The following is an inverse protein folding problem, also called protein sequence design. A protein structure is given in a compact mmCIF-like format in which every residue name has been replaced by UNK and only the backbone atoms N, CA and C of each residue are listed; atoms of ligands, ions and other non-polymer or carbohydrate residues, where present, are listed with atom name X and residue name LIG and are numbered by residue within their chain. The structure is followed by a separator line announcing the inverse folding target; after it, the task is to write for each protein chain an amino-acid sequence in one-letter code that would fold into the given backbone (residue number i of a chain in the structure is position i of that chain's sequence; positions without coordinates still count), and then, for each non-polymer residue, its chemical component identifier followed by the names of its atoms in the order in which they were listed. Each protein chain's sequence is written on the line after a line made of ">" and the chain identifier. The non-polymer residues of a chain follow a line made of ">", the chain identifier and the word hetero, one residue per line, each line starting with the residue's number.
data_IF_479779172505
#
_entry.id   IF_479779172505
#
_cell.length_a   1.000
_cell.length_b   1.000
_cell.length_c   1.000
_cell.angle_alpha   90.00
_cell.angle_beta   90.00
_cell.angle_gamma   90.00
#
_symmetry.space_group_name_H-M   'P 1'
#
loop_
_entity.id
_entity.type
_entity.pdbx_description
1 polymer ?
#
# COMPACT_ATOMS: atom_id res chain seq x y z
N UNK A 1 -9.98 -25.84 51.03
CA UNK A 1 -10.60 -25.17 50.10
C UNK A 1 -10.37 -23.65 49.31
N UNK A 2 -10.58 -22.56 50.40
CA UNK A 2 -10.09 -21.35 50.03
C UNK A 2 -8.98 -21.13 49.32
N UNK A 3 -7.45 -21.50 49.89
CA UNK A 3 -6.39 -21.62 49.74
C UNK A 3 -6.01 -21.63 48.28
N UNK A 4 -6.88 -23.19 48.03
CA UNK A 4 -6.39 -24.11 46.36
C UNK A 4 -7.51 -23.38 45.44
N UNK A 5 -8.41 -22.36 45.74
CA UNK A 5 -9.22 -21.73 44.59
C UNK A 5 -8.31 -20.51 44.62
N UNK A 6 -7.88 -19.60 45.75
CA UNK A 6 -6.64 -18.73 45.44
C UNK A 6 -5.91 -18.89 44.35
N UNK A 7 -5.12 -20.16 44.65
CA UNK A 7 -3.97 -20.16 43.77
C UNK A 7 -4.41 -20.58 42.40
N UNK A 8 -5.21 -21.21 42.03
CA UNK A 8 -6.04 -21.35 40.56
C UNK A 8 -6.30 -20.23 39.93
N UNK A 9 -6.78 -19.20 40.56
CA UNK A 9 -7.61 -17.85 40.36
C UNK A 9 -5.79 -16.96 39.88
N UNK A 10 -4.95 -17.07 40.59
CA UNK A 10 -3.78 -16.26 40.60
C UNK A 10 -2.86 -17.41 39.49
N UNK A 11 -3.05 -17.84 38.89
CA UNK A 11 -2.35 -19.26 38.08
C UNK A 11 -3.29 -18.16 37.05
N UNK A 12 -4.22 -18.49 36.91
CA UNK A 12 -5.31 -17.95 35.14
C UNK A 12 -4.97 -16.62 35.31
N UNK A 13 -5.32 -15.72 36.33
CA UNK A 13 -4.78 -14.08 36.21
C UNK A 13 -3.32 -13.57 35.51
N UNK A 14 -2.49 -14.97 35.31
CA UNK A 14 -0.94 -14.89 35.35
C UNK A 14 -0.93 -15.45 33.90
N UNK A 15 -1.60 -16.43 33.56
CA UNK A 15 -1.65 -17.16 31.95
C UNK A 15 -2.90 -16.08 30.98
N UNK A 16 -3.38 -15.70 31.58
CA UNK A 16 -4.22 -13.85 30.97
C UNK A 16 -3.45 -13.14 30.30
N UNK A 17 -2.77 -12.23 31.62
CA UNK A 17 -1.71 -11.52 31.37
C UNK A 17 -0.68 -11.99 30.07
N UNK A 18 -0.39 -13.05 29.87
CA UNK A 18 0.98 -13.43 29.64
C UNK A 18 0.47 -13.56 28.29
N UNK A 19 -1.02 -14.19 28.02
CA UNK A 19 -1.77 -14.14 26.62
C UNK A 19 -1.76 -13.01 26.15
N UNK A 20 -1.84 -11.76 26.46
CA UNK A 20 -2.52 -10.42 25.81
C UNK A 20 -0.91 -10.15 25.51
N UNK A 21 0.03 -10.16 26.25
CA UNK A 21 1.11 -9.53 26.46
C UNK A 21 1.97 -9.95 24.92
N UNK A 22 1.91 -11.88 24.39
CA UNK A 22 2.13 -12.73 23.76
C UNK A 22 1.48 -12.54 22.38
N UNK A 23 -0.05 -12.03 22.45
CA UNK A 23 -0.61 -11.37 21.24
C UNK A 23 -0.10 -10.09 20.64
N UNK A 24 0.40 -9.11 21.48
CA UNK A 24 0.71 -7.81 21.03
C UNK A 24 2.23 -7.57 20.49
N UNK A 25 3.38 -9.26 20.45
CA UNK A 25 4.16 -8.85 20.30
C UNK A 25 4.37 -9.87 18.61
N UNK A 26 3.66 -10.54 18.30
CA UNK A 26 3.49 -11.20 16.82
C UNK A 26 2.45 -10.24 16.24
N UNK A 27 2.21 -8.96 16.16
CA UNK A 27 1.88 -8.17 15.15
C UNK A 27 3.24 -8.01 14.61
N UNK A 28 3.92 -8.43 13.37
CA UNK A 28 4.80 -8.36 12.68
C UNK A 28 4.25 -7.54 11.86
N UNK A 29 4.53 -5.76 11.82
CA UNK A 29 4.59 -5.06 11.09
C UNK A 29 5.45 -5.46 10.15
N UNK A 30 5.06 -6.04 9.05
CA UNK A 30 6.55 -6.56 7.65
C UNK A 30 6.70 -5.49 7.10
N UNK A 31 8.00 -5.84 7.42
CA UNK A 31 8.63 -4.42 6.30
C UNK A 31 8.42 -5.39 4.89
N UNK A 32 7.86 -4.43 3.99
CA UNK A 32 7.31 -4.75 2.75
C UNK A 32 8.67 -5.33 1.87
N UNK A 33 9.14 -6.96 1.87
CA UNK A 33 9.95 -7.18 1.32
C UNK A 33 9.37 -6.95 -0.37
N UNK A 34 10.13 -5.91 -1.20
CA UNK A 34 9.58 -5.99 -2.58
C UNK A 34 10.58 -6.69 -3.17
N UNK A 35 10.40 -7.63 -3.96
CA UNK A 35 10.98 -8.78 -4.81
C UNK A 35 11.47 -7.70 -6.04
N UNK A 36 12.11 -8.02 -6.81
CA UNK A 36 12.53 -7.40 -8.07
C UNK A 36 11.62 -7.84 -9.45
N UNK A 37 10.65 -9.01 -9.44
CA UNK A 37 9.52 -8.92 -10.17
C UNK A 37 8.17 -8.17 -9.40
N UNK A 38 8.44 -7.36 -8.12
CA UNK A 38 6.69 -7.23 -7.75
C UNK A 38 6.91 -5.32 -8.30
N UNK A 39 4.97 -5.11 -8.94
CA UNK A 39 4.94 -3.90 -9.30
C UNK A 39 3.70 -3.19 -7.76
N UNK A 40 4.65 -1.97 -7.51
CA UNK A 40 3.61 -1.31 -6.89
C UNK A 40 3.03 0.30 -7.61
N UNK A 41 1.84 0.35 -6.99
CA UNK A 41 1.13 1.07 -7.60
C UNK A 41 1.17 1.97 -6.55
N UNK A 42 1.63 2.93 -6.28
CA UNK A 42 1.61 4.34 -5.48
C UNK A 42 0.62 5.36 -5.75
N UNK A 43 -0.29 5.41 -4.49
CA UNK A 43 -0.64 7.04 -4.64
C UNK A 43 -0.14 7.84 -3.56
N UNK A 44 0.52 8.49 -4.03
CA UNK A 44 1.14 9.90 -2.80
C UNK A 44 0.09 10.65 -2.64
N UNK A 45 0.35 11.19 -1.52
CA UNK A 45 -0.71 12.19 -0.84
C UNK A 45 -0.11 13.05 0.88
N UNK A 46 -1.36 14.13 0.88
CA UNK A 46 -0.63 14.94 1.84
C UNK A 46 -2.29 14.79 2.82
N UNK A 47 -1.33 14.57 4.02
CA UNK A 47 -2.79 14.27 5.30
C UNK A 47 -3.69 15.00 4.97
N UNK A 48 -4.05 16.53 4.51
CA UNK A 48 -5.10 16.69 3.84
C UNK A 48 -5.53 16.84 2.95
N UNK A 49 -6.44 15.73 2.17
CA UNK A 49 -7.00 15.43 0.95
C UNK A 49 -8.25 16.66 0.80
N UNK A 50 -8.59 16.87 -0.29
CA UNK A 50 -9.42 16.99 -1.16
C UNK A 50 -10.48 16.05 -1.78
N UNK A 51 -11.48 16.34 -2.29
CA UNK A 51 -12.48 15.90 -2.88
C UNK A 51 -11.99 14.53 -4.06
N UNK A 52 -10.99 15.45 -4.93
CA UNK A 52 -10.21 15.05 -5.93
C UNK A 52 -9.20 14.01 -5.48
N UNK A 53 -8.59 14.20 -4.34
CA UNK A 53 -7.59 13.19 -4.23
C UNK A 53 -8.63 11.97 -3.66
N UNK A 54 -9.05 12.11 -3.12
CA UNK A 54 -10.31 10.67 -2.59
C UNK A 54 -10.65 9.75 -3.46
N UNK A 55 -11.33 10.86 -4.86
CA UNK A 55 -11.73 10.01 -6.05
C UNK A 55 -10.36 9.35 -7.00
N UNK A 56 -9.68 10.30 -6.58
CA UNK A 56 -8.23 9.56 -7.39
C UNK A 56 -8.02 8.46 -6.90
N UNK A 57 -7.58 7.65 -6.10
CA UNK A 57 -7.45 6.78 -4.94
C UNK A 57 -8.36 5.86 -5.30
N UNK A 58 -10.01 6.36 -4.89
CA UNK A 58 -10.73 5.19 -5.16
C UNK A 58 -11.22 4.59 -6.23
N UNK A 59 -10.59 5.38 -7.59
CA UNK A 59 -10.70 4.80 -8.80
C UNK A 59 -9.98 4.07 -9.42
N UNK A 60 -8.26 4.80 -8.96
CA UNK A 60 -7.10 3.98 -9.14
C UNK A 60 -7.30 2.45 -8.47
N UNK A 61 -8.27 2.28 -7.07
CA UNK A 61 -8.19 0.95 -6.50
C UNK A 61 -9.52 -0.01 -7.49
N UNK A 62 -10.63 0.87 -7.73
CA UNK A 62 -11.41 0.31 -8.54
C UNK A 62 -10.96 -0.38 -10.32
N UNK A 63 -10.23 0.37 -10.46
CA UNK A 63 -9.28 -0.09 -11.86
C UNK A 63 -8.87 -1.06 -11.94
N UNK A 64 -7.73 -0.87 -10.33
CA UNK A 64 -7.29 -2.07 -10.04
C UNK A 64 -7.43 -3.99 -9.59
N UNK A 65 -8.61 -3.17 -9.30
CA UNK A 65 -9.41 -5.03 -8.44
C UNK A 65 -10.87 -5.20 -9.47
N UNK A 66 -10.69 -4.24 -10.68
CA UNK A 66 -11.29 -5.03 -11.48
C UNK A 66 -10.49 -5.63 -12.65
N UNK A 67 -9.40 -5.13 -12.88
CA UNK A 67 -8.78 -5.82 -14.45
C UNK A 67 -7.54 -6.17 -13.45
N UNK A 68 -7.20 -6.58 -12.34
CA UNK A 68 -5.59 -7.10 -12.27
C UNK A 68 -5.81 -7.65 -10.44
N UNK A 69 -7.15 -8.10 -10.79
CA UNK A 69 -7.56 -9.18 -9.32
C UNK A 69 -6.78 -10.08 -9.02
N UNK A 70 -6.17 -10.71 -10.26
CA UNK A 70 -5.11 -12.24 -9.39
C UNK A 70 -3.94 -11.44 -9.31
N UNK A 71 -3.42 -10.48 -9.83
CA UNK A 71 -2.09 -9.97 -9.53
C UNK A 71 -1.92 -8.98 -8.44
N UNK A 72 -2.64 -8.99 -8.12
CA UNK A 72 -3.12 -8.61 -6.59
C UNK A 72 -3.16 -9.17 -5.49
N UNK A 73 -4.04 -10.38 -5.83
CA UNK A 73 -3.99 -12.28 -4.88
C UNK A 73 -2.81 -12.30 -4.88
N UNK A 74 -1.82 -12.52 -5.75
CA UNK A 74 -0.88 -13.41 -6.37
C UNK A 74 0.54 -12.25 -5.83
N UNK A 75 0.12 -10.99 -5.64
CA UNK A 75 1.12 -9.96 -4.79
C UNK A 75 2.19 -9.56 -6.04
N UNK A 76 1.89 -9.86 -7.56
CA UNK A 76 2.42 -9.26 -8.49
C UNK A 76 2.20 -8.05 -8.64
N UNK A 77 1.26 -7.58 -8.40
CA UNK A 77 0.82 -5.75 -7.75
C UNK A 77 0.44 -5.17 -6.61
N UNK A 78 1.20 -4.75 -5.85
CA UNK A 78 0.63 -3.78 -4.80
C UNK A 78 0.60 -2.45 -4.75
N UNK A 79 -0.74 -2.60 -4.41
CA UNK A 79 -0.77 -0.82 -4.20
C UNK A 79 -0.66 -0.64 -3.00
N UNK A 80 -0.17 0.75 -2.96
CA UNK A 80 0.26 1.67 -1.42
C UNK A 80 -0.47 2.93 -1.15
N UNK A 81 -0.53 3.30 -0.62
CA UNK A 81 -1.14 4.63 -0.14
C UNK A 81 -0.25 5.51 0.55
N UNK A 82 0.45 6.52 0.45
CA UNK A 82 1.75 7.24 0.99
C UNK A 82 1.38 8.15 1.38
N UNK A 83 1.65 8.73 2.67
CA UNK A 83 1.33 9.68 2.81
C UNK A 83 2.56 10.66 3.45
N UNK A 84 2.64 11.71 2.67
CA UNK A 84 4.14 12.36 2.23
C UNK A 84 4.22 13.31 3.28
N UNK A 85 3.21 13.86 4.12
CA UNK A 85 3.58 14.66 5.44
C UNK A 85 4.11 13.97 6.66
N UNK A 86 4.10 12.39 6.24
CA UNK A 86 5.35 11.23 6.96
C UNK A 86 6.80 11.31 6.94
N UNK A 87 7.35 11.58 8.26
CA UNK A 87 8.70 11.69 8.15
C UNK A 87 9.55 10.50 7.51
N UNK A 88 9.21 9.54 7.49
CA UNK A 88 9.81 8.11 7.29
C UNK A 88 9.35 8.17 5.50
N UNK A 89 8.57 8.97 4.89
CA UNK A 89 8.10 9.18 3.49
C UNK A 89 8.53 10.12 2.42
N UNK A 90 9.62 10.85 3.23
CA UNK A 90 9.90 12.38 2.39
C UNK A 90 10.70 12.01 1.48
N UNK A 91 11.84 11.02 1.70
CA UNK A 91 12.51 10.00 0.70
C UNK A 91 11.78 10.34 -0.81
N UNK A 92 10.60 9.37 -0.42
CA UNK A 92 10.11 9.56 -2.09
C UNK A 92 9.85 10.83 -2.74
N UNK A 93 10.14 11.92 -2.47
CA UNK A 93 10.02 12.82 -2.98
C UNK A 93 11.15 13.22 -3.70
N UNK A 94 12.27 12.89 -3.44
CA UNK A 94 13.60 13.11 -4.76
C UNK A 94 14.18 11.50 -5.25
N UNK A 95 13.05 10.29 -4.46
CA UNK A 95 13.51 8.91 -5.37
C UNK A 95 12.38 9.38 -6.51
N UNK A 96 11.08 9.87 -6.40
CA UNK A 96 10.56 9.65 -7.77
C UNK A 96 10.00 11.28 -8.11
N UNK A 97 11.24 11.98 -7.76
CA UNK A 97 10.82 13.87 -8.51
C UNK A 97 9.16 13.98 -8.31
N UNK A 98 8.49 13.93 -6.89
CA UNK A 98 7.29 14.22 -6.71
C UNK A 98 7.30 15.84 -6.15
N UNK A 99 6.29 16.19 -7.57
CA UNK A 99 5.41 17.99 -7.20
C UNK A 99 4.10 18.22 -6.10
N UNK A 100 3.60 16.66 -5.71
CA UNK A 100 2.79 16.65 -5.53
C UNK A 100 2.21 15.63 -5.30
N UNK A 101 0.58 15.45 -4.75
CA UNK A 101 -0.12 14.02 -4.92
C UNK A 101 -0.07 13.94 -6.73
N UNK A 102 0.09 12.64 -6.79
CA UNK A 102 0.24 11.74 -7.86
C UNK A 102 -0.24 10.05 -7.62
N UNK A 103 -0.36 9.52 -8.76
CA UNK A 103 0.09 7.56 -8.85
C UNK A 103 1.44 7.63 -9.58
N UNK A 104 2.03 6.60 -8.83
CA UNK A 104 3.84 6.26 -9.39
C UNK A 104 3.55 4.94 -9.60
N UNK A 105 3.75 4.39 -10.70
CA UNK A 105 3.89 2.52 -10.88
C UNK A 105 5.62 2.55 -10.81
N UNK A 106 6.01 1.58 -9.98
CA UNK A 106 7.48 1.18 -9.71
C UNK A 106 7.96 -0.12 -9.50
N UNK A 107 9.08 -0.29 -9.56
CA UNK A 107 9.30 -1.60 -9.47
C UNK A 107 11.31 -1.82 -9.40
N UNK A 108 11.50 -2.59 -9.45
CA UNK A 108 13.28 -3.04 -8.41
C UNK A 108 13.92 -3.27 -10.10
N UNK A 109 15.00 -2.90 -10.55
CA UNK A 109 15.45 -3.72 -11.54
C UNK A 109 16.93 -3.45 -11.21
N UNK A 110 18.00 -4.20 -10.94
CA UNK A 110 19.20 -4.26 -10.79
C UNK A 110 19.52 -3.78 -10.09
N UNK A 111 18.72 -3.70 -8.42
CA UNK A 111 18.79 -2.74 -7.47
C UNK A 111 18.38 -1.18 -7.38
N UNK A 112 18.16 -1.18 -8.78
CA UNK A 112 17.77 0.75 -9.06
C UNK A 112 16.21 0.68 -9.53
N UNK A 113 15.49 1.50 -9.02
CA UNK A 113 13.93 1.82 -9.01
C UNK A 113 13.95 2.03 -10.38
N UNK A 114 12.75 1.65 -11.28
CA UNK A 114 12.66 1.91 -12.21
C UNK A 114 11.09 2.88 -11.89
N UNK A 115 10.53 3.62 -12.37
CA UNK A 115 9.05 4.33 -12.31
C UNK A 115 8.52 4.99 -13.34
N UNK A 116 7.18 5.01 -13.67
CA UNK A 116 6.69 6.41 -14.49
C UNK A 116 5.33 7.01 -13.42
N UNK A 117 5.49 8.02 -13.13
CA UNK A 117 4.73 8.84 -12.75
C UNK A 117 3.26 9.01 -13.66
N UNK A 118 2.45 9.18 -13.49
CA UNK A 118 1.08 9.41 -14.08
C UNK A 118 0.62 11.01 -13.39
N UNK A 119 1.16 11.61 -14.43
CA UNK A 119 1.41 13.21 -13.98
C UNK A 119 -0.45 13.51 -14.58
N UNK A 120 -0.84 12.87 -15.20
CA UNK A 120 -2.80 13.74 -16.06
C UNK A 120 -3.72 13.17 -15.01
N UNK A 121 -3.33 11.86 -13.72
CA UNK A 121 -4.54 11.48 -13.03
C UNK A 121 -5.03 12.60 -12.81
N UNK A 122 -5.02 14.10 -12.18
CA UNK A 122 -5.94 14.63 -12.13
C UNK A 122 -6.72 15.58 -13.08
N UNK A 123 -6.60 15.62 -14.15
CA UNK A 123 -7.23 15.75 -15.21
C UNK A 123 -7.78 14.78 -15.76
N UNK A 124 -7.87 13.62 -15.36
CA UNK A 124 -8.43 12.74 -16.14
C UNK A 124 -9.43 12.01 -15.53
N UNK A 125 -9.07 12.15 -14.13
CA UNK A 125 -10.29 11.12 -12.71
C UNK A 125 -11.98 11.41 -13.26
N UNK A 126 -12.17 12.46 -13.71
CA UNK A 126 -14.12 12.86 -13.76
C UNK A 126 -14.27 12.47 -15.31
N UNK A 127 -13.37 11.17 -16.16
CA UNK A 127 -13.95 10.83 -17.07
C UNK A 127 -14.35 9.63 -16.90
N UNK A 128 -14.84 8.97 -16.39
CA UNK A 128 -15.63 7.96 -15.34
C UNK A 128 -14.80 6.40 -16.24
N UNK A 129 -15.37 5.95 -17.02
CA UNK A 129 -14.78 4.41 -17.57
C UNK A 129 -13.41 5.12 -17.72
N UNK A 130 -13.03 5.88 -19.36
CA UNK A 130 -11.91 6.44 -19.61
C UNK A 130 -11.13 6.66 -18.39
N UNK A 131 -11.26 6.98 -17.44
CA UNK A 131 -10.19 6.75 -16.28
C UNK A 131 -9.63 5.53 -16.00
N UNK A 132 -10.50 4.47 -15.73
CA UNK A 132 -10.30 3.18 -15.37
C UNK A 132 -9.50 2.56 -16.79
N UNK A 133 -9.79 2.54 -17.70
CA UNK A 133 -8.70 2.44 -18.79
C UNK A 133 -7.74 2.89 -18.88
N UNK A 134 -7.36 4.03 -18.46
CA UNK A 134 -6.05 5.06 -18.59
C UNK A 134 -5.24 4.09 -17.32
N UNK A 135 -6.22 3.87 -16.13
CA UNK A 135 -5.05 3.21 -15.07
C UNK A 135 -4.34 1.97 -16.09
N UNK A 136 -5.78 1.18 -16.17
CA UNK A 136 -5.36 -0.29 -16.95
C UNK A 136 -4.30 -0.40 -17.67
N UNK A 137 -4.48 0.45 -18.77
CA UNK A 137 -3.23 0.78 -19.68
C UNK A 137 -1.96 1.01 -19.52
N UNK A 138 -2.13 1.87 -18.50
CA UNK A 138 -0.52 2.44 -17.53
C UNK A 138 -0.21 1.00 -16.90
N UNK A 139 -0.69 0.44 -16.23
CA UNK A 139 -0.72 -0.33 -15.50
C UNK A 139 -0.10 -1.74 -16.40
N UNK A 140 -0.77 -2.08 -17.32
CA UNK A 140 -0.02 -3.25 -18.56
C UNK A 140 0.69 -2.97 -18.92
N UNK A 141 0.49 -2.01 -19.50
CA UNK A 141 2.06 -1.44 -20.34
C UNK A 141 3.29 -1.61 -19.31
N UNK A 142 3.35 -1.08 -18.14
CA UNK A 142 4.13 -1.24 -16.59
C UNK A 142 4.58 -2.47 -16.61
N UNK A 143 3.58 -3.20 -16.57
CA UNK A 143 4.29 -5.12 -16.27
C UNK A 143 4.67 -5.97 -17.74
N UNK A 144 4.20 -5.63 -18.80
CA UNK A 144 5.30 -5.65 -19.94
C UNK A 144 6.69 -5.77 -20.03
N UNK A 145 7.09 -4.66 -19.50
CA UNK A 145 8.46 -3.92 -19.72
C UNK A 145 9.29 -5.02 -19.29
N UNK A 146 9.55 -6.43 -19.38
CA UNK A 146 10.47 -7.37 -18.84
C UNK A 146 11.60 -7.60 -19.30
N UNK A 147 11.68 -7.14 -20.39
CA UNK A 147 13.09 -6.97 -21.47
C UNK A 147 14.16 -6.26 -20.47
#
# INVERSE_FOLDING_TARGET
>A
MKKIITGVLLLFVVATIGFVVYKKTTGKAGKLEIKEKDRIVYYFHATKRCYTCNLIEKQVKKSLDTNFSKELADGTIKFVSVNLDKSENEHFVNDFKLKGRVVVLAYMLEGKAVYKRMDDVFKRVREGDAFLDYVKNEVNTFLLKRN
#
